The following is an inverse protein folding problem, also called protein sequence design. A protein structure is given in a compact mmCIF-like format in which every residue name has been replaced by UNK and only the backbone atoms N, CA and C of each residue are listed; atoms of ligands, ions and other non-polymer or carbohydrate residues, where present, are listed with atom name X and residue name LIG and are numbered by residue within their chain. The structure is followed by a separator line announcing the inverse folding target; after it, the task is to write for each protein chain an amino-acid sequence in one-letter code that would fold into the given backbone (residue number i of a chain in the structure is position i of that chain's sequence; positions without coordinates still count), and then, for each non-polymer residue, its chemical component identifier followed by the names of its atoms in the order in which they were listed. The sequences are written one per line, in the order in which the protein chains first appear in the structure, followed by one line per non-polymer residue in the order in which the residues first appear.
data_IF_037138544887
#
_entry.id   IF_037138544887
#
_cell.length_a   1.000
_cell.length_b   1.000
_cell.length_c   1.000
_cell.angle_alpha   90.00
_cell.angle_beta   90.00
_cell.angle_gamma   90.00
#
_symmetry.space_group_name_H-M   'P 1'
#
loop_
_entity.id
_entity.type
_entity.pdbx_description
1 polymer ?
#
# COMPACT_ATOMS: atom_id res chain seq x y z
N UNK A 1 -10.57 -15.27 10.23
CA UNK A 1 -10.85 -14.24 9.29
C UNK A 1 -9.63 -13.15 8.85
N UNK A 2 -9.41 -13.29 7.51
CA UNK A 2 -9.04 -12.41 6.55
C UNK A 2 -9.64 -10.89 6.81
N UNK A 3 -9.55 -10.10 7.63
CA UNK A 3 -10.11 -8.90 7.70
C UNK A 3 -8.64 -7.98 6.55
N UNK A 4 -9.52 -7.41 5.44
CA UNK A 4 -8.65 -6.64 4.30
C UNK A 4 -7.95 -5.43 5.43
N UNK A 5 -9.22 -5.05 6.22
CA UNK A 5 -8.49 -3.52 7.04
C UNK A 5 -7.30 -3.97 7.59
N UNK A 6 -7.35 -4.94 8.56
CA UNK A 6 -5.98 -5.23 9.18
C UNK A 6 -4.99 -5.65 8.97
N UNK A 7 -4.93 -6.04 7.28
CA UNK A 7 -3.67 -6.16 6.46
C UNK A 7 -3.56 -4.46 5.87
N UNK A 8 -4.02 -3.87 5.66
CA UNK A 8 -3.78 -2.62 5.07
C UNK A 8 -3.70 -1.59 6.27
N UNK A 9 -4.14 -1.71 7.62
CA UNK A 9 -3.28 -1.00 8.30
C UNK A 9 -1.78 -1.44 8.55
N UNK A 10 -1.50 -2.96 8.96
CA UNK A 10 -0.33 -3.15 8.51
C UNK A 10 0.82 -2.57 7.63
N UNK A 11 0.10 -2.75 6.59
CA UNK A 11 1.10 -2.58 5.34
C UNK A 11 1.16 -0.87 6.03
N UNK A 12 0.04 0.33 6.27
CA UNK A 12 0.33 1.76 6.73
C UNK A 12 1.74 1.71 7.66
N UNK A 13 1.30 1.09 8.55
CA UNK A 13 2.16 1.18 9.96
C UNK A 13 3.64 0.67 9.22
N UNK A 14 3.95 0.15 8.76
CA UNK A 14 5.26 -0.64 8.10
C UNK A 14 5.79 0.31 6.98
N UNK A 15 5.22 0.77 6.41
CA UNK A 15 5.35 1.99 5.59
C UNK A 15 5.74 3.46 6.09
N UNK A 16 5.31 3.40 7.28
CA UNK A 16 5.84 4.53 8.16
C UNK A 16 6.99 4.52 8.78
N UNK A 17 6.77 3.33 9.05
CA UNK A 17 8.23 2.76 9.84
C UNK A 17 8.95 2.61 9.25
N UNK A 18 9.35 2.22 7.67
CA UNK A 18 10.29 2.55 6.54
C UNK A 18 10.59 4.00 6.33
N UNK A 19 9.86 5.03 5.91
CA UNK A 19 9.85 6.22 5.56
C UNK A 19 10.86 6.76 6.76
N UNK A 20 10.52 6.40 8.08
CA UNK A 20 10.87 7.08 9.46
C UNK A 20 12.56 6.22 9.71
N UNK A 21 12.95 5.11 9.26
CA UNK A 21 14.11 4.45 9.39
C UNK A 21 15.58 5.40 8.26
N UNK A 22 16.63 5.64 8.93
CA UNK A 22 17.49 6.10 8.04
C UNK A 22 18.33 4.91 7.44
N UNK A 23 17.74 3.34 7.94
CA UNK A 23 18.47 2.21 7.61
C UNK A 23 17.22 1.72 7.28
N UNK A 24 16.48 1.55 5.91
CA UNK A 24 15.21 1.06 5.65
C UNK A 24 15.68 -0.55 5.19
N UNK A 25 14.90 -1.22 6.29
CA UNK A 25 15.08 -2.77 6.38
C UNK A 25 14.19 -3.29 4.73
N UNK A 26 14.99 -4.23 4.09
CA UNK A 26 14.43 -4.72 2.95
C UNK A 26 13.68 -6.09 3.67
N UNK A 27 13.63 -6.73 4.68
CA UNK A 27 12.48 -7.05 5.49
C UNK A 27 11.00 -6.69 5.61
N UNK A 28 10.96 -5.20 5.38
CA UNK A 28 10.11 -4.25 5.89
C UNK A 28 8.92 -4.47 4.66
N UNK A 29 10.23 -4.22 3.36
CA UNK A 29 9.82 -4.76 1.95
C UNK A 29 8.80 -5.58 2.01
N UNK A 30 9.70 -7.07 1.70
CA UNK A 30 9.46 -8.82 1.84
C UNK A 30 7.92 -8.41 2.63
N UNK A 31 7.75 -8.26 3.60
CA UNK A 31 6.47 -8.18 4.48
C UNK A 31 5.38 -7.42 3.79
N UNK A 32 5.78 -6.23 3.15
CA UNK A 32 4.71 -5.60 2.72
C UNK A 32 3.90 -6.36 1.13
N UNK A 33 5.15 -6.74 0.82
CA UNK A 33 5.00 -7.37 -0.75
C UNK A 33 3.94 -8.98 -0.40
N UNK A 34 3.96 -9.31 0.46
CA UNK A 34 3.65 -10.76 1.02
C UNK A 34 2.31 -10.08 1.27
N UNK A 35 1.90 -9.05 2.55
CA UNK A 35 0.61 -8.70 2.74
C UNK A 35 -0.57 -8.35 1.12
N UNK A 36 0.43 -8.04 0.58
CA UNK A 36 -0.17 -7.13 -0.76
C UNK A 36 -0.81 -8.82 -1.74
N UNK A 37 0.20 -9.36 -1.53
CA UNK A 37 0.05 -10.84 -2.14
C UNK A 37 -1.36 -11.90 -1.56
N UNK A 38 -1.26 -11.57 -0.47
CA UNK A 38 -2.39 -12.37 0.08
C UNK A 38 -3.52 -11.50 0.39
N UNK A 39 -3.83 -10.32 -0.08
CA UNK A 39 -5.32 -9.05 0.03
C UNK A 39 -5.52 -9.83 -1.51
N UNK A 40 -4.40 -10.41 -2.72
CA UNK A 40 -4.71 -9.98 -3.91
C UNK A 40 -5.48 -11.66 -4.35
N UNK A 41 -5.58 -12.44 -3.01
CA UNK A 41 -6.13 -13.84 -3.47
C UNK A 41 -7.18 -13.99 -2.54
N UNK A 42 -7.45 -12.47 -1.49
CA UNK A 42 -8.60 -12.23 -0.74
C UNK A 42 -10.03 -12.47 -1.67
N UNK A 43 -11.17 -12.13 -1.05
CA UNK A 43 -12.64 -12.42 -1.50
C UNK A 43 -12.66 -10.86 -1.93
N UNK A 44 -11.40 -9.84 -1.19
CA UNK A 44 -11.85 -8.21 -1.44
C UNK A 44 -11.35 -7.89 -2.71
N UNK A 45 -10.24 -8.94 -3.52
CA UNK A 45 -9.90 -8.13 -4.55
C UNK A 45 -10.63 -8.89 -6.24
N UNK A 46 -11.91 -9.20 -5.53
CA UNK A 46 -12.57 -10.19 -6.56
C UNK A 46 -13.53 -8.35 -7.57
N UNK A 47 -13.31 -7.27 -6.62
CA UNK A 47 -13.65 -6.05 -7.53
C UNK A 47 -12.40 -5.67 -8.33
N UNK A 48 -12.31 -5.47 -9.70
CA UNK A 48 -11.42 -4.83 -10.60
C UNK A 48 -10.61 -3.65 -10.43
N UNK A 49 -11.54 -2.83 -9.63
CA UNK A 49 -10.38 -2.07 -9.08
C UNK A 49 -9.40 -1.69 -7.91
N UNK A 50 -10.42 -3.06 -7.28
CA UNK A 50 -9.63 -3.52 -5.71
C UNK A 50 -8.39 -3.57 -5.89
N UNK A 51 -8.56 -4.88 -7.61
CA UNK A 51 -7.51 -5.37 -7.86
C UNK A 51 -6.18 -4.69 -8.78
N UNK A 52 -6.88 -3.54 -9.38
CA UNK A 52 -5.95 -2.55 -10.40
C UNK A 52 -5.03 -1.82 -8.95
N UNK A 53 -5.50 -1.23 -7.99
CA UNK A 53 -5.23 -0.53 -6.58
C UNK A 53 -3.81 -1.30 -5.88
N UNK A 54 -3.97 -2.66 -5.43
CA UNK A 54 -3.59 -3.72 -5.09
C UNK A 54 -2.01 -3.46 -6.08
N UNK A 55 -2.52 -3.63 -7.52
CA UNK A 55 -1.36 -3.93 -8.38
C UNK A 55 -0.46 -2.45 -8.15
N UNK A 56 -0.96 -1.62 -8.66
CA UNK A 56 -0.28 0.19 -8.63
C UNK A 56 0.28 -0.22 -6.91
N UNK A 57 -0.25 -0.01 -6.03
CA UNK A 57 0.73 -0.08 -4.77
C UNK A 57 1.79 -0.81 -4.80
N UNK A 58 1.65 -2.27 -5.39
CA UNK A 58 2.91 -3.08 -5.38
C UNK A 58 3.77 -3.00 -6.20
N UNK A 59 3.64 -2.00 -7.20
CA UNK A 59 4.79 -1.25 -8.46
C UNK A 59 4.95 0.16 -7.46
N UNK A 60 4.24 0.49 -6.52
CA UNK A 60 4.85 1.97 -5.86
C UNK A 60 6.43 1.40 -4.95
N UNK A 61 5.39 0.41 -4.17
CA UNK A 61 6.55 -0.43 -3.16
C UNK A 61 7.95 -0.86 -3.96
N UNK A 62 7.78 -1.21 -5.24
CA UNK A 62 9.06 -1.83 -5.44
C UNK A 62 9.73 -0.70 -6.19
N UNK A 63 8.80 0.60 -6.97
CA UNK A 63 9.91 1.98 -6.98
C UNK A 63 10.56 2.58 -5.72
N UNK A 64 9.83 2.40 -4.90
CA UNK A 64 10.62 3.12 -3.64
C UNK A 64 12.24 2.22 -3.20
N UNK A 65 12.24 1.13 -3.75
CA UNK A 65 13.48 0.14 -3.27
C UNK A 65 14.27 0.36 -4.04
N UNK A 66 13.89 0.81 -5.72
CA UNK A 66 14.59 0.82 -6.84
C UNK A 66 14.32 -1.03 -7.23
N UNK A 67 13.71 -1.02 -7.42
CA UNK A 67 13.92 -2.42 -7.87
C UNK A 67 12.51 -2.55 -9.09
N UNK A 68 11.77 -1.11 -9.00
CA UNK A 68 11.02 -0.67 -9.83
C UNK A 68 11.29 0.01 -10.76
N UNK A 69 11.07 -0.18 -12.14
CA UNK A 69 11.07 1.08 -13.50
C UNK A 69 10.72 2.30 -13.30
N UNK A 70 10.07 2.94 -11.99
CA UNK A 70 9.93 3.96 -11.24
C UNK A 70 9.40 5.12 -12.12
N UNK A 71 8.92 5.11 -12.92
CA UNK A 71 8.71 6.23 -14.55
C UNK A 71 9.87 7.24 -14.19
N UNK A 72 10.95 7.42 -13.99
CA UNK A 72 11.81 8.66 -13.66
C UNK A 72 11.40 9.02 -12.46
N UNK A 73 10.57 8.78 -11.45
CA UNK A 73 10.07 9.57 -10.24
C UNK A 73 11.32 8.87 -8.87
N UNK A 74 11.65 9.51 -8.07
CA UNK A 74 12.22 9.29 -6.83
C UNK A 74 11.22 8.65 -5.81
N UNK A 75 11.58 7.78 -4.82
CA UNK A 75 11.35 6.85 -4.21
C UNK A 75 10.40 7.59 -2.76
N UNK A 76 10.68 8.68 -3.08
CA UNK A 76 9.54 9.83 -2.32
C UNK A 76 8.16 10.38 -3.04
N UNK A 77 8.39 10.43 -4.13
CA UNK A 77 6.89 10.06 -4.52
C UNK A 77 6.35 9.03 -4.89
N UNK A 78 7.27 7.87 -5.37
CA UNK A 78 6.27 6.63 -5.05
C UNK A 78 6.07 6.41 -3.80
N UNK A 79 6.58 7.08 -2.48
CA UNK A 79 5.84 6.92 -1.03
C UNK A 79 4.60 7.54 -1.10
N UNK A 80 4.05 8.57 -1.64
CA UNK A 80 3.17 9.44 -1.24
C UNK A 80 2.06 8.77 -2.62
N UNK A 81 2.10 8.66 -3.55
CA UNK A 81 1.37 7.65 -4.69
C UNK A 81 1.02 6.40 -3.49
N UNK A 82 2.05 5.44 -3.30
CA UNK A 82 1.45 4.25 -2.09
C UNK A 82 0.69 4.65 -1.32
N UNK A 83 0.07 5.82 -0.74
CA UNK A 83 -0.29 5.95 0.49
C UNK A 83 -1.58 6.54 0.08
N UNK A 84 -1.36 6.53 -1.55
CA UNK A 84 -2.94 7.26 -2.14
C UNK A 84 -3.49 6.40 -2.51
N UNK A 85 -2.94 4.79 -2.86
CA UNK A 85 -3.87 3.98 -3.42
C UNK A 85 -3.59 3.00 -2.23
N UNK A 86 -3.25 3.40 -0.59
CA UNK A 86 -3.81 2.38 0.18
C UNK A 86 -4.92 3.48 0.59
N UNK A 87 -4.68 4.32 1.04
CA UNK A 87 -5.98 5.10 1.62
C UNK A 87 -7.45 4.90 0.90
N UNK A 88 -7.10 4.51 -0.56
CA UNK A 88 -8.31 4.19 -1.26
C UNK A 88 -8.91 2.53 -1.57
N UNK A 89 -7.69 1.82 -0.84
CA UNK A 89 -8.44 0.59 -0.51
C UNK A 89 -8.67 0.38 0.92
N UNK A 90 -8.00 1.18 2.10
CA UNK A 90 -9.12 1.21 2.63
C UNK A 90 -10.36 1.26 2.96
N UNK A 91 -10.57 3.12 2.12
CA UNK A 91 -12.12 3.38 2.17
C UNK A 91 -12.70 2.04 1.59
N UNK A 92 -12.36 1.71 0.15
CA UNK A 92 -13.03 0.46 -0.14
C UNK A 92 -13.04 -1.05 0.63
N UNK A 93 -12.47 -0.81 1.47
CA UNK A 93 -12.45 -2.22 2.36
C UNK A 93 -13.88 -1.69 3.84
N UNK A 94 -14.22 -0.23 3.49
CA UNK A 94 -14.88 0.11 4.72
C UNK A 94 -14.30 0.61 5.59
N UNK A 95 -13.25 0.69 5.97
CA UNK A 95 -11.98 1.18 7.11
C UNK A 95 -13.09 2.69 7.95
N UNK A 96 -13.41 2.19 9.07
CA UNK A 96 -14.16 3.31 10.05
C UNK A 96 -14.04 4.69 9.89
N UNK A 97 -12.39 4.87 9.80
CA UNK A 97 -11.74 6.51 9.73
C UNK A 97 -11.92 7.01 8.38
N UNK A 98 -13.23 6.49 7.41
CA UNK A 98 -13.57 7.13 6.08
C UNK A 98 -13.30 8.21 5.99
N UNK A 99 -13.67 9.32 6.66
CA UNK A 99 -13.83 10.69 6.46
C UNK A 99 -12.61 11.24 6.17
N UNK A 100 -11.40 11.15 7.39
CA UNK A 100 -10.09 11.22 7.19
C UNK A 100 -9.12 10.89 6.44
N UNK A 101 -9.78 9.63 5.55
CA UNK A 101 -8.92 8.91 4.62
C UNK A 101 -9.11 9.94 2.88
N UNK A 102 -9.95 10.46 3.02
CA UNK A 102 -11.15 11.07 2.10
C UNK A 102 -10.34 12.40 1.71
N UNK A 103 -9.90 13.72 2.92
CA UNK A 103 -9.17 14.50 3.04
C UNK A 103 -8.09 14.25 2.47
N UNK A 104 -7.31 13.53 2.56
CA UNK A 104 -5.80 13.11 2.08
C UNK A 104 -5.90 12.86 0.38
N UNK A 105 -6.74 12.80 -0.17
CA UNK A 105 -6.69 11.78 -1.31
C UNK A 105 -7.20 13.49 -2.49
N UNK A 106 -6.95 14.51 -1.88
CA UNK A 106 -7.29 15.72 -2.78
C UNK A 106 -5.74 16.26 -3.13
#
# INVERSE_FOLDING_TARGET
MNNPISKLDEIDKLLKSWQQSTYPSFQVYEIIKELINELKQDDFAQDSYVTEKLSTLSWHIDSIVGEGNGNGHDGEKHYKWAKGDLNKLKVMAGHPDFQELMDYCQ
#
